data_IF_943471460064
#
_entry.id   IF_943471460064
#
_cell.length_a   1.000
_cell.length_b   1.000
_cell.length_c   1.000
_cell.angle_alpha   90.00
_cell.angle_beta   90.00
_cell.angle_gamma   90.00
#
_symmetry.space_group_name_H-M   'P 1'
#
loop_
_entity.id
_entity.type
_entity.pdbx_description
1 polymer ?
#
# COMPACT_ATOMS: atom_id res chain seq x y z
N UNK A 1 -3.88 14.32 91.57
CA UNK A 1 -3.01 15.73 90.71
C UNK A 1 -1.87 15.21 90.68
N UNK A 2 -1.15 15.35 89.30
CA UNK A 2 -2.10 15.23 87.77
C UNK A 2 -1.38 13.78 87.16
N UNK A 3 -1.80 13.56 85.94
CA UNK A 3 -1.69 12.40 85.51
C UNK A 3 -0.94 13.25 83.67
N UNK A 4 -0.23 12.73 83.06
CA UNK A 4 0.45 13.02 82.12
C UNK A 4 0.04 11.79 81.19
N UNK A 5 -0.91 11.94 80.28
CA UNK A 5 -1.22 11.18 79.13
C UNK A 5 -0.35 11.70 77.92
N UNK A 6 0.74 10.53 77.21
CA UNK A 6 1.54 10.81 75.84
C UNK A 6 0.81 10.44 75.31
N UNK A 7 0.36 11.77 74.64
CA UNK A 7 -0.14 11.83 73.27
C UNK A 7 0.52 11.45 71.96
N UNK A 8 -0.19 10.17 71.68
CA UNK A 8 0.62 9.08 70.31
C UNK A 8 -1.23 9.89 69.15
N UNK A 9 -0.16 10.50 68.64
CA UNK A 9 -0.22 10.87 67.28
C UNK A 9 -0.48 10.00 66.58
N UNK A 10 -1.01 8.76 66.36
CA UNK A 10 -1.02 7.75 65.45
C UNK A 10 -1.90 8.07 64.28
N UNK A 11 -0.84 8.41 63.10
CA UNK A 11 -1.09 8.82 61.50
C UNK A 11 -2.12 7.59 60.87
N UNK A 12 -3.31 8.34 61.45
CA UNK A 12 -4.29 7.20 60.67
C UNK A 12 -4.32 7.43 59.18
N UNK A 13 -3.50 6.46 58.31
CA UNK A 13 -3.79 6.69 56.92
C UNK A 13 -5.46 5.80 56.80
N UNK A 14 -6.21 7.38 55.82
CA UNK A 14 -6.99 6.77 55.40
C UNK A 14 -7.38 5.21 54.61
N UNK A 15 -7.92 4.51 55.37
CA UNK A 15 -8.75 3.28 54.66
C UNK A 15 -9.10 3.14 53.23
N UNK A 16 -8.35 3.30 51.99
CA UNK A 16 -9.00 3.37 50.96
C UNK A 16 -9.64 2.25 50.98
N UNK A 17 -11.03 2.50 50.43
CA UNK A 17 -12.37 1.48 50.34
C UNK A 17 -11.46 0.54 49.15
N UNK A 18 -11.82 -1.02 49.31
CA UNK A 18 -11.09 -1.51 47.88
C UNK A 18 -12.53 -1.23 47.05
N UNK A 19 -13.22 -0.36 46.82
CA UNK A 19 -13.84 -0.42 45.62
C UNK A 19 -13.45 0.99 44.99
N UNK A 20 -12.39 1.96 45.69
CA UNK A 20 -11.72 2.78 45.14
C UNK A 20 -11.00 2.19 43.79
N UNK A 21 -9.89 1.68 45.35
CA UNK A 21 -8.64 0.81 44.30
C UNK A 21 -8.88 -0.09 43.07
N UNK A 22 -10.20 -0.84 43.25
CA UNK A 22 -10.87 -1.21 41.74
C UNK A 22 -11.09 0.22 41.16
N UNK A 23 -12.02 0.88 40.99
CA UNK A 23 -12.16 2.36 40.44
C UNK A 23 -10.53 2.39 39.54
N UNK A 24 -9.61 3.09 40.52
CA UNK A 24 -8.51 3.31 39.62
C UNK A 24 -7.73 2.51 38.79
N UNK A 25 -8.02 0.85 39.17
CA UNK A 25 -7.66 -0.21 38.42
C UNK A 25 -8.02 -0.33 36.77
N UNK A 26 -9.23 -0.10 37.18
CA UNK A 26 -10.22 -0.31 35.88
C UNK A 26 -9.93 0.96 34.94
N UNK A 27 -9.98 2.52 35.81
CA UNK A 27 -9.24 3.63 34.57
C UNK A 27 -8.40 3.41 34.16
N UNK A 28 -7.43 2.46 34.97
CA UNK A 28 -5.61 2.24 34.45
C UNK A 28 -5.50 1.56 33.32
N UNK A 29 -6.26 0.48 33.22
CA UNK A 29 -7.04 -0.38 32.63
C UNK A 29 -7.44 0.41 31.00
N UNK A 30 -8.10 1.00 31.50
CA UNK A 30 -8.72 1.66 30.17
C UNK A 30 -8.07 2.91 29.43
N UNK A 31 -6.97 3.64 30.29
CA UNK A 31 -5.94 4.38 30.18
C UNK A 31 -4.68 3.98 29.27
N UNK A 32 -4.56 2.92 30.04
CA UNK A 32 -3.75 1.68 28.87
C UNK A 32 -3.78 1.68 27.66
N UNK A 33 -5.39 1.06 27.39
CA UNK A 33 -5.73 0.72 26.43
C UNK A 33 -6.08 1.99 24.95
N UNK A 34 -6.34 3.18 25.95
CA UNK A 34 -6.22 4.40 24.67
C UNK A 34 -4.94 5.16 24.92
N UNK A 35 -4.13 5.32 25.43
CA UNK A 35 -2.52 5.25 25.15
C UNK A 35 -2.15 4.37 23.74
N UNK A 36 -2.84 3.22 23.92
CA UNK A 36 -2.17 2.09 23.25
C UNK A 36 -2.72 2.25 21.92
N UNK A 37 -4.06 2.70 21.65
CA UNK A 37 -4.56 3.19 20.17
C UNK A 37 -4.03 4.62 19.70
N UNK A 38 -3.29 5.20 20.68
CA UNK A 38 -2.45 6.74 19.88
C UNK A 38 -1.23 6.45 19.12
N UNK A 39 -0.65 5.55 19.64
CA UNK A 39 1.03 4.74 19.18
C UNK A 39 0.80 4.53 17.85
N UNK A 40 -0.39 3.54 17.23
CA UNK A 40 -0.81 3.21 16.09
C UNK A 40 -0.90 3.77 15.06
N UNK A 41 -0.59 4.93 14.65
CA UNK A 41 -0.30 5.49 13.47
C UNK A 41 1.07 5.92 13.49
N UNK A 42 1.07 4.69 12.32
CA UNK A 42 2.65 4.38 12.00
C UNK A 42 2.31 5.20 9.92
N UNK A 43 2.82 6.83 10.35
CA UNK A 43 2.99 7.31 9.15
C UNK A 43 3.87 6.46 8.14
N UNK A 44 2.99 6.22 6.97
CA UNK A 44 3.41 5.71 5.55
C UNK A 44 4.06 6.75 4.99
N UNK A 45 5.08 6.88 3.96
CA UNK A 45 5.31 7.28 3.21
C UNK A 45 5.90 6.54 1.48
N UNK A 46 5.17 6.88 0.71
CA UNK A 46 5.05 6.70 -0.87
C UNK A 46 6.56 7.39 -1.34
N UNK A 47 5.93 6.97 -2.45
CA UNK A 47 7.10 7.30 -3.01
C UNK A 47 6.88 6.82 -5.20
N UNK A 48 6.88 8.24 -5.66
CA UNK A 48 6.38 7.76 -7.19
C UNK A 48 7.44 8.42 -8.39
N UNK A 49 8.11 7.88 -9.22
CA UNK A 49 9.28 8.65 -10.18
C UNK A 49 8.65 8.75 -11.46
N UNK A 50 8.52 9.64 -11.83
CA UNK A 50 8.04 9.64 -13.46
C UNK A 50 8.77 10.77 -14.64
N UNK A 51 8.77 10.32 -15.73
CA UNK A 51 8.76 10.90 -17.21
C UNK A 51 8.21 12.32 -16.55
N UNK A 52 9.70 13.32 -17.35
CA UNK A 52 9.15 14.51 -17.89
C UNK A 52 8.36 14.87 -19.12
N UNK A 53 8.28 14.33 -20.21
CA UNK A 53 7.66 13.88 -21.12
C UNK A 53 6.55 12.75 -21.04
N UNK A 54 5.88 12.88 -22.37
CA UNK A 54 4.83 11.97 -22.41
C UNK A 54 4.84 11.51 -24.08
N UNK A 55 4.46 9.85 -24.01
CA UNK A 55 4.93 9.18 -24.88
C UNK A 55 3.28 8.98 -25.33
N UNK A 56 3.30 8.86 -26.87
CA UNK A 56 2.24 8.02 -27.36
C UNK A 56 2.74 6.57 -28.23
N UNK A 57 2.64 5.37 -27.35
CA UNK A 57 2.84 4.09 -27.99
C UNK A 57 3.96 3.75 -27.46
N UNK A 58 4.76 2.73 -27.93
CA UNK A 58 5.81 1.81 -27.96
C UNK A 58 6.49 1.34 -26.53
N UNK A 59 7.70 0.69 -26.50
CA UNK A 59 7.91 -0.41 -25.41
C UNK A 59 8.82 0.51 -24.16
N UNK A 60 8.18 -0.02 -23.42
CA UNK A 60 8.99 0.60 -22.15
C UNK A 60 9.50 -0.37 -21.11
N UNK A 61 10.10 -0.63 -20.62
CA UNK A 61 10.92 -1.35 -19.48
C UNK A 61 11.64 -0.83 -18.72
N UNK A 62 11.44 -1.80 -17.44
CA UNK A 62 12.18 -1.05 -16.10
C UNK A 62 12.57 -2.45 -15.57
N UNK A 63 13.94 -2.60 -14.56
CA UNK A 63 14.32 -3.76 -13.87
C UNK A 63 13.80 -3.80 -12.64
N UNK A 64 12.38 -4.48 -12.17
CA UNK A 64 12.24 -4.43 -10.68
C UNK A 64 12.50 -5.31 -9.86
N UNK A 65 12.74 -5.25 -8.15
CA UNK A 65 12.72 -6.22 -7.06
C UNK A 65 11.98 -5.63 -6.09
N UNK A 66 10.79 -5.86 -6.61
CA UNK A 66 9.12 -5.22 -5.60
C UNK A 66 9.95 -5.67 -4.20
N UNK A 67 8.53 -5.13 -3.54
CA UNK A 67 9.05 -4.95 -1.87
C UNK A 67 8.13 -5.99 -1.41
N UNK A 68 8.24 -7.01 -0.87
CA UNK A 68 7.08 -7.95 0.12
C UNK A 68 6.80 -7.63 1.41
N UNK A 69 5.67 -7.55 1.87
CA UNK A 69 4.28 -7.09 3.02
C UNK A 69 3.01 -7.22 2.31
N UNK A 70 2.36 -7.16 3.18
CA UNK A 70 1.15 -6.63 3.40
C UNK A 70 1.10 -5.15 3.92
N UNK A 71 -0.22 -4.77 2.59
CA UNK A 71 -0.01 -3.32 2.06
C UNK A 71 0.75 -2.96 1.18
N UNK A 72 1.67 -3.20 0.84
CA UNK A 72 2.24 -2.78 0.07
C UNK A 72 2.71 -3.43 -1.77
N UNK A 73 2.48 -2.28 -2.27
CA UNK A 73 2.61 -2.33 -3.71
C UNK A 73 4.01 -1.94 -4.31
N UNK A 74 4.38 -2.48 -5.71
CA UNK A 74 5.11 -1.82 -6.37
C UNK A 74 4.43 -1.88 -7.88
N UNK A 75 4.98 -0.24 -8.60
CA UNK A 75 4.34 -0.39 -9.59
C UNK A 75 4.97 -0.19 -11.07
N UNK A 76 4.37 -0.72 -11.86
CA UNK A 76 5.42 0.19 -13.65
C UNK A 76 3.73 0.60 -14.42
N UNK A 77 3.79 2.17 -14.57
CA UNK A 77 2.62 1.94 -15.22
C UNK A 77 2.59 3.05 -15.88
N UNK A 78 1.19 3.31 -16.69
CA UNK A 78 1.39 4.84 -17.95
C UNK A 78 0.31 5.68 -17.23
N UNK A 79 0.17 6.92 -17.14
CA UNK A 79 -0.62 7.65 -16.63
C UNK A 79 -0.51 9.37 -17.84
N UNK A 80 -2.29 9.64 -17.85
CA UNK A 80 -2.15 10.51 -18.59
C UNK A 80 -2.79 11.78 -17.89
N UNK A 81 -2.31 12.87 -17.26
CA UNK A 81 -2.00 13.90 -16.79
C UNK A 81 -3.19 14.80 -16.40
N UNK A 82 -3.68 14.80 -17.40
CA UNK A 82 -5.55 15.42 -17.55
C UNK A 82 -6.43 14.57 -16.82
N UNK A 83 -5.95 12.66 -16.87
CA UNK A 83 -7.12 12.09 -16.35
C UNK A 83 -8.27 12.01 -17.37
N UNK A 84 -8.60 12.58 -18.54
CA UNK A 84 -10.00 12.73 -19.38
C UNK A 84 -9.30 12.49 -20.72
N UNK A 85 -9.77 11.71 -21.78
CA UNK A 85 -10.13 10.50 -20.94
C UNK A 85 -9.12 9.96 -20.31
N UNK A 86 -9.71 8.72 -19.58
CA UNK A 86 -8.43 8.18 -18.97
C UNK A 86 -8.35 7.17 -19.53
N UNK A 87 -7.07 6.89 -19.30
CA UNK A 87 -5.95 5.72 -20.11
C UNK A 87 -4.78 5.55 -19.09
N UNK A 88 -4.36 4.18 -18.77
CA UNK A 88 -3.50 3.72 -18.24
C UNK A 88 -3.03 2.17 -18.10
N UNK A 89 -1.51 1.67 -18.49
CA UNK A 89 -1.28 0.29 -18.61
C UNK A 89 -0.52 -0.10 -17.23
N UNK A 90 -1.01 -0.94 -16.88
CA UNK A 90 -0.16 -1.39 -15.35
C UNK A 90 -0.04 -2.50 -15.09
N UNK A 91 1.53 -2.82 -14.43
CA UNK A 91 2.06 -4.01 -13.77
C UNK A 91 2.22 -3.59 -12.18
N UNK A 92 1.22 -4.69 -11.80
CA UNK A 92 1.36 -4.16 -10.34
C UNK A 92 2.01 -5.50 -9.26
N UNK A 93 2.98 -5.00 -8.58
CA UNK A 93 3.34 -6.28 -7.51
C UNK A 93 2.66 -6.08 -6.56
N UNK A 94 1.88 -6.87 -6.49
CA UNK A 94 1.42 -6.56 -4.42
C UNK A 94 2.06 -7.56 -3.64
N UNK A 95 2.23 -7.13 -2.93
CA UNK A 95 3.05 -7.35 -1.48
C UNK A 95 3.25 -8.62 -0.88
N UNK A 96 1.61 -8.65 -0.52
CA UNK A 96 1.07 -9.65 -0.19
C UNK A 96 1.35 -11.28 -1.06
N UNK A 97 1.54 -11.07 -2.40
CA UNK A 97 1.57 -12.50 -3.25
C UNK A 97 2.64 -12.61 -3.78
N UNK A 98 3.22 -14.14 -3.54
CA UNK A 98 4.87 -14.15 -4.01
C UNK A 98 4.99 -14.94 -4.97
N UNK A 99 4.05 -14.91 -5.91
CA UNK A 99 4.04 -15.71 -7.48
C UNK A 99 2.85 -15.34 -7.95
N UNK A 100 2.57 -14.06 -8.18
CA UNK A 100 1.60 -12.96 -9.22
C UNK A 100 2.03 -11.83 -9.61
N UNK A 101 1.51 -11.10 -10.38
CA UNK A 101 1.66 -10.60 -11.19
C UNK A 101 0.46 -9.60 -11.63
N UNK A 102 -0.55 -8.46 -11.26
CA UNK A 102 -1.80 -7.76 -11.61
C UNK A 102 -1.35 -7.02 -13.15
N UNK A 103 -1.63 -7.16 -14.10
CA UNK A 103 -1.46 -6.34 -15.11
C UNK A 103 -3.23 -5.75 -15.56
N UNK A 104 -3.21 -4.64 -15.58
CA UNK A 104 -4.32 -4.16 -16.10
C UNK A 104 -4.35 -3.01 -17.51
N UNK A 105 -5.32 -2.72 -17.64
CA UNK A 105 -5.69 -1.47 -18.83
C UNK A 105 -6.91 -0.97 -18.18
N UNK A 106 -6.77 0.47 -17.86
CA UNK A 106 -7.65 1.56 -17.03
C UNK A 106 -8.30 2.52 -18.33
N UNK A 107 -9.31 2.21 -18.96
CA UNK A 107 -10.06 2.78 -19.99
C UNK A 107 -11.31 4.30 -19.34
N UNK A 108 -11.46 5.04 -20.14
CA UNK A 108 -12.37 6.24 -20.21
C UNK A 108 -13.87 5.43 -19.24
N UNK A 109 -14.03 6.17 -18.40
CA UNK A 109 -14.75 6.01 -17.06
C UNK A 109 -14.48 5.08 -16.15
N UNK A 110 -12.75 4.96 -16.13
CA UNK A 110 -12.03 3.42 -14.96
C UNK A 110 -12.74 2.62 -15.20
N UNK A 111 -12.60 1.86 -16.38
CA UNK A 111 -13.38 0.74 -16.48
C UNK A 111 -12.01 -0.25 -17.01
N UNK A 112 -11.99 -1.02 -15.69
CA UNK A 112 -10.45 -1.94 -15.36
C UNK A 112 -10.79 -3.19 -16.49
N UNK A 113 -9.81 -3.63 -17.15
CA UNK A 113 -9.35 -5.15 -17.58
C UNK A 113 -8.45 -5.71 -17.08
N UNK A 114 -8.38 -6.07 -15.69
CA UNK A 114 -7.49 -6.39 -14.80
C UNK A 114 -7.69 -7.77 -15.45
N UNK A 115 -5.98 -8.69 -15.45
CA UNK A 115 -5.68 -10.00 -15.43
C UNK A 115 -4.32 -10.24 -14.44
N UNK A 116 -4.91 -10.42 -13.52
CA UNK A 116 -4.00 -11.29 -12.37
C UNK A 116 -3.13 -12.25 -13.37
N UNK A 117 -2.08 -12.67 -12.87
CA UNK A 117 -0.80 -13.67 -13.93
C UNK A 117 -0.15 -14.11 -12.90
N UNK A 118 -0.64 -15.69 -12.86
CA UNK A 118 0.75 -16.72 -12.71
C UNK A 118 2.44 -16.40 -12.94
N UNK A 119 3.00 -16.45 -12.01
CA UNK A 119 4.80 -16.01 -12.82
C UNK A 119 5.13 -17.50 -11.65
N UNK A 120 6.05 -17.98 -12.45
CA UNK A 120 6.66 -19.39 -11.56
C UNK A 120 7.96 -19.28 -10.48
N UNK A 121 7.93 -17.68 -10.20
CA UNK A 121 9.16 -16.81 -9.11
C UNK A 121 8.43 -15.91 -7.98
N UNK A 122 8.83 -15.60 -6.88
CA UNK A 122 9.15 -14.86 -6.23
C UNK A 122 9.80 -13.42 -6.87
N UNK A 123 8.41 -12.48 -7.18
CA UNK A 123 9.19 -11.24 -7.63
C UNK A 123 9.60 -9.96 -6.79
N UNK A 124 10.03 -10.79 -5.31
CA UNK A 124 10.18 -9.68 -4.56
C UNK A 124 11.74 -10.13 -4.30
N UNK A 125 12.35 -11.33 -4.55
CA UNK A 125 13.44 -11.68 -3.79
C UNK A 125 14.85 -11.52 -4.90
N UNK A 126 14.41 -11.06 -6.39
CA UNK A 126 15.83 -11.10 -7.35
C UNK A 126 14.47 -9.88 -8.07
N UNK A 127 15.79 -9.26 -9.20
CA UNK A 127 15.32 -8.25 -10.08
C UNK A 127 15.18 -9.29 -11.31
N UNK A 128 13.52 -8.85 -11.64
CA UNK A 128 13.07 -9.21 -12.80
C UNK A 128 12.84 -7.84 -13.82
N UNK A 129 13.13 -8.03 -15.20
CA UNK A 129 12.90 -7.39 -16.23
C UNK A 129 11.27 -7.11 -16.80
N UNK A 130 10.70 -6.22 -16.46
CA UNK A 130 9.30 -6.05 -16.62
C UNK A 130 8.92 -5.19 -17.62
N UNK A 131 7.67 -5.28 -18.62
CA UNK A 131 7.51 -4.33 -19.57
C UNK A 131 6.52 -4.48 -20.17
N UNK A 132 6.03 -3.33 -21.17
CA UNK A 132 4.65 -3.41 -21.76
C UNK A 132 5.51 -2.94 -23.16
N UNK A 133 4.74 -3.26 -24.14
CA UNK A 133 4.21 -2.61 -25.02
C UNK A 133 3.19 -2.35 -25.93
N UNK A 134 2.99 -1.02 -26.60
CA UNK A 134 1.74 -0.40 -26.56
C UNK A 134 1.66 0.01 -28.22
N UNK A 135 0.48 -0.47 -28.88
CA UNK A 135 0.56 -0.17 -29.93
C UNK A 135 -0.94 0.34 -30.15
N UNK A 136 -1.33 1.18 -31.42
CA UNK A 136 -2.71 1.34 -31.51
C UNK A 136 -3.77 -0.09 -31.32
N UNK A 137 -3.55 -1.10 -32.05
CA UNK A 137 -4.02 -2.27 -32.12
C UNK A 137 -3.91 -3.16 -30.65
N UNK A 138 -2.90 -3.53 -29.90
CA UNK A 138 -2.86 -4.04 -28.63
C UNK A 138 -1.43 -3.23 -27.77
N UNK A 139 -1.86 -3.84 -26.55
CA UNK A 139 -0.54 -3.97 -25.45
C UNK A 139 -0.64 -5.27 -25.22
N UNK A 140 0.75 -5.28 -25.14
CA UNK A 140 1.09 -7.24 -24.92
C UNK A 140 2.36 -6.57 -23.62
N UNK A 141 2.15 -7.36 -22.19
CA UNK A 141 3.84 -7.42 -20.89
C UNK A 141 4.35 -8.60 -20.81
N UNK A 142 5.45 -8.13 -20.50
CA UNK A 142 6.30 -9.10 -20.64
C UNK A 142 7.67 -9.08 -19.78
N UNK A 143 8.16 -10.65 -19.06
CA UNK A 143 8.72 -10.64 -18.44
C UNK A 143 10.48 -10.88 -18.61
N UNK A 144 11.37 -10.37 -18.42
CA UNK A 144 13.05 -11.62 -18.64
C UNK A 144 12.81 -11.51 -20.62
N UNK A 145 11.87 -10.43 -21.18
CA UNK A 145 11.98 -10.65 -22.71
C UNK A 145 10.69 -11.22 -23.28
N UNK A 146 10.56 -11.98 -22.24
CA UNK A 146 8.84 -13.11 -22.41
C UNK A 146 7.39 -12.50 -22.71
N UNK A 147 6.95 -12.75 -23.81
CA UNK A 147 5.69 -11.93 -23.85
C UNK A 147 4.95 -13.23 -22.63
N UNK A 148 4.26 -12.25 -21.18
CA UNK A 148 3.39 -13.20 -20.35
C UNK A 148 1.54 -13.39 -21.08
N UNK A 149 1.21 -12.42 -21.53
CA UNK A 149 -0.02 -11.50 -21.54
C UNK A 149 -0.08 -10.37 -22.94
N UNK A 150 -1.21 -10.46 -23.49
CA UNK A 150 -1.60 -9.70 -24.53
C UNK A 150 -2.98 -9.70 -24.27
N UNK A 151 -3.51 -7.86 -24.70
CA UNK A 151 -5.02 -7.79 -24.56
C UNK A 151 -4.69 -7.40 -26.16
N UNK A 152 -5.63 -6.82 -27.01
CA UNK A 152 -6.40 -6.61 -27.98
C UNK A 152 -7.89 -6.32 -28.01
N UNK A 153 -8.62 -5.22 -28.70
CA UNK A 153 -9.57 -4.79 -29.15
C UNK A 153 -10.67 -3.76 -28.56
N UNK A 154 -11.78 -3.23 -28.58
CA UNK A 154 -12.27 -1.53 -28.95
C UNK A 154 -11.52 -0.87 -28.13
N UNK A 155 -11.20 -1.78 -26.60
CA UNK A 155 -11.08 -0.88 -25.66
C UNK A 155 -9.52 -0.45 -25.48
N UNK A 156 -8.61 -0.97 -26.32
CA UNK A 156 -7.13 -0.56 -26.98
C UNK A 156 -7.29 0.55 -27.56
N UNK A 157 -8.29 0.56 -28.34
CA UNK A 157 -8.41 1.83 -29.29
C UNK A 157 -8.77 3.40 -28.73
N UNK A 158 -9.28 2.97 -27.18
CA UNK A 158 -9.29 4.25 -26.52
C UNK A 158 -7.90 5.23 -25.69
N UNK A 159 -7.03 3.67 -25.56
CA UNK A 159 -5.22 4.44 -25.19
C UNK A 159 -4.76 4.75 -26.72
N UNK A 160 -5.06 5.94 -26.82
CA UNK A 160 -4.67 6.78 -28.19
C UNK A 160 -3.79 8.28 -27.44
N UNK A 161 -3.87 8.47 -26.26
CA UNK A 161 -3.43 9.81 -25.98
C UNK A 161 -2.28 9.58 -24.91
N UNK A 162 -1.11 10.55 -25.31
CA UNK A 162 0.22 10.60 -24.99
C UNK A 162 0.25 10.39 -23.36
N UNK A 163 1.14 9.52 -23.18
CA UNK A 163 0.77 9.22 -21.49
C UNK A 163 2.58 9.13 -20.65
N UNK A 164 2.48 9.65 -19.21
CA UNK A 164 3.52 9.65 -18.70
C UNK A 164 4.18 8.31 -18.33
N UNK A 165 5.67 7.64 -18.11
CA UNK A 165 5.79 6.66 -17.46
C UNK A 165 6.38 6.63 -16.15
N UNK A 166 5.73 5.64 -15.40
CA UNK A 166 5.60 6.09 -13.95
C UNK A 166 6.01 4.80 -12.90
#
# INVERSE_FOLDING_TARGET
>A
VPCTSLNQNRYVFPRQSIYSIKFYLYLLIILFFIFRTSILSAQTHGAEYRTIDSYLYGRFETSIKSSQGDGFLSSFFTFYDSADPWGEIDIELLGLYDHTVDLNIITTGQASHIRQHYIPFNPHLEFHDYGFEWTPEYVAWFINGEEIYRQSGAHITEMDSAQKIM
#
